data_IF_890320472458
#
_entry.id   IF_890320472458
#
_cell.length_a   1.000
_cell.length_b   1.000
_cell.length_c   1.000
_cell.angle_alpha   90.00
_cell.angle_beta   90.00
_cell.angle_gamma   90.00
#
_symmetry.space_group_name_H-M   'P 1'
#
loop_
_entity.id
_entity.type
_entity.pdbx_description
1 polymer ?
#
# COMPACT_ATOMS: atom_id res chain seq x y z
N UNK A 1 8.66 7.48 7.45
CA UNK A 1 9.51 6.66 7.84
C UNK A 1 8.63 5.09 7.30
N UNK A 2 8.34 3.79 7.85
CA UNK A 2 7.68 3.23 7.52
C UNK A 2 6.51 3.26 8.34
N UNK A 3 6.63 3.75 9.78
CA UNK A 3 5.54 4.27 10.46
C UNK A 3 4.90 5.36 9.62
N UNK A 4 5.27 6.14 8.95
CA UNK A 4 4.38 7.31 8.36
C UNK A 4 3.14 7.09 7.92
N UNK A 5 2.09 7.47 8.12
CA UNK A 5 1.04 7.32 7.42
C UNK A 5 0.89 7.67 6.15
N UNK A 6 -0.47 7.54 5.43
CA UNK A 6 -0.49 8.34 4.13
C UNK A 6 -0.78 9.50 3.98
N UNK A 7 -1.46 9.81 5.12
CA UNK A 7 -1.81 10.96 5.51
C UNK A 7 -0.40 12.29 6.00
N UNK A 8 0.58 11.62 6.62
CA UNK A 8 1.39 12.00 7.22
C UNK A 8 2.15 12.51 5.81
N UNK A 9 2.95 11.71 4.91
CA UNK A 9 3.14 12.23 3.72
C UNK A 9 2.32 13.00 2.74
N UNK A 10 0.98 13.57 3.46
CA UNK A 10 0.35 14.50 2.35
C UNK A 10 0.46 13.93 0.48
N UNK A 11 -0.16 12.36 1.41
CA UNK A 11 -0.58 11.78 -0.14
C UNK A 11 -2.19 11.09 0.10
N UNK A 12 -2.49 11.97 -1.05
CA UNK A 12 -4.06 12.11 -1.61
C UNK A 12 -3.73 10.40 -1.62
N UNK A 13 -5.26 9.93 -1.44
CA UNK A 13 -6.36 9.03 -1.24
C UNK A 13 -6.13 8.45 -3.01
N UNK A 14 -5.30 9.09 -4.66
CA UNK A 14 -5.36 9.01 -5.55
C UNK A 14 -4.17 8.46 -5.72
N UNK A 15 -2.73 9.07 -5.03
CA UNK A 15 -1.53 8.73 -5.31
C UNK A 15 -1.41 7.67 -4.58
N UNK A 16 -2.18 6.64 -3.27
CA UNK A 16 -2.26 6.05 -2.90
C UNK A 16 -3.08 4.53 -3.62
N UNK A 17 -3.97 4.61 -4.32
CA UNK A 17 -4.45 4.08 -5.42
C UNK A 17 -3.75 3.83 -6.74
N UNK A 18 -2.55 4.84 -6.72
CA UNK A 18 -2.13 4.75 -8.01
C UNK A 18 -0.71 3.67 -7.56
N UNK A 19 -0.17 3.95 -6.68
CA UNK A 19 0.96 3.20 -5.77
C UNK A 19 0.57 1.66 -5.71
N UNK A 20 -1.39 1.49 -4.59
CA UNK A 20 -1.82 0.07 -4.68
C UNK A 20 -1.74 -0.35 -6.29
N UNK A 21 -2.67 0.02 -7.11
CA UNK A 21 -2.63 -0.61 -8.01
C UNK A 21 -1.14 -1.11 -9.19
N UNK A 22 -0.35 0.05 -8.84
CA UNK A 22 0.90 -0.32 -9.88
C UNK A 22 1.67 -1.54 -9.36
N UNK A 23 1.37 -1.75 -7.71
CA UNK A 23 2.31 -3.14 -7.07
C UNK A 23 1.13 -3.87 -7.63
N UNK A 24 -0.44 -4.25 -7.31
CA UNK A 24 -0.64 -5.32 -7.54
C UNK A 24 -0.85 -5.54 -9.38
N UNK A 25 -0.83 -4.65 -10.16
CA UNK A 25 -0.12 -5.30 -11.59
C UNK A 25 1.47 -5.58 -11.79
N UNK A 26 2.55 -5.50 -10.82
CA UNK A 26 3.42 -5.45 -10.63
C UNK A 26 3.59 -7.10 -10.23
N UNK A 27 3.06 -7.28 -9.29
CA UNK A 27 3.19 -8.56 -8.48
C UNK A 27 2.09 -9.64 -8.68
N UNK A 28 1.51 -9.18 -9.42
CA UNK A 28 -0.38 -9.71 -9.76
C UNK A 28 -1.03 -10.08 -8.77
N UNK A 29 -1.00 -9.02 -7.79
CA UNK A 29 -1.54 -9.86 -6.47
C UNK A 29 -3.03 -8.68 -6.44
N UNK A 30 -3.84 -8.84 -5.21
CA UNK A 30 -5.03 -7.83 -5.13
C UNK A 30 -5.01 -7.22 -3.98
N UNK A 31 -5.31 -5.53 -3.56
CA UNK A 31 -4.71 -5.37 -2.29
C UNK A 31 -6.22 -4.75 -1.57
N UNK A 32 -7.10 -6.01 -1.33
CA UNK A 32 -7.96 -4.96 -0.73
C UNK A 32 -7.91 -4.48 0.29
N UNK A 33 -8.15 -2.96 -0.05
CA UNK A 33 -8.32 -2.31 0.97
C UNK A 33 -8.60 -2.16 1.99
N UNK A 34 -8.97 -3.30 2.95
CA UNK A 34 -9.66 -3.05 3.84
C UNK A 34 -9.02 -2.44 5.01
N UNK A 35 -9.68 -1.90 5.54
CA UNK A 35 -9.24 -0.65 6.65
C UNK A 35 -8.44 -0.49 7.65
N UNK A 36 -7.45 -1.77 7.40
CA UNK A 36 -5.88 -1.94 7.57
C UNK A 36 -4.74 -1.43 7.24
N UNK A 37 -4.63 -0.82 6.41
CA UNK A 37 -3.64 -0.30 5.38
C UNK A 37 -3.52 0.80 5.62
N UNK A 38 -3.31 1.43 7.19
CA UNK A 38 -3.05 2.72 7.17
C UNK A 38 -1.52 2.91 7.23
N UNK A 39 -0.73 2.93 6.98
CA UNK A 39 1.04 3.13 6.76
C UNK A 39 1.67 2.25 5.90
N UNK A 40 2.52 3.02 5.25
CA UNK A 40 3.48 2.42 3.84
C UNK A 40 4.18 1.17 4.60
N UNK A 41 4.36 0.87 5.37
CA UNK A 41 5.10 -0.39 6.31
C UNK A 41 3.46 -1.52 6.20
N UNK A 42 2.56 -1.50 6.41
CA UNK A 42 1.67 -2.08 6.58
C UNK A 42 1.79 -2.45 4.80
N UNK A 43 1.08 -1.88 3.88
CA UNK A 43 1.51 -2.14 2.41
C UNK A 43 2.21 -3.02 1.95
N UNK A 44 3.62 -2.65 2.10
CA UNK A 44 5.06 -3.33 1.80
C UNK A 44 5.00 -4.75 2.28
N UNK A 45 4.66 -4.48 4.26
CA UNK A 45 4.66 -6.20 4.40
C UNK A 45 3.40 -6.60 3.90
N UNK A 46 2.56 -6.64 3.65
CA UNK A 46 1.09 -7.15 2.58
C UNK A 46 1.85 -8.03 1.63
N UNK A 47 2.55 -6.65 0.68
CA UNK A 47 3.33 -6.94 -0.36
C UNK A 47 4.11 -8.37 -0.46
N UNK A 48 5.03 -7.78 0.84
CA UNK A 48 6.03 -8.99 1.32
C UNK A 48 5.69 -10.19 1.37
N UNK A 49 4.55 -10.41 1.85
CA UNK A 49 4.17 -11.69 2.30
C UNK A 49 3.62 -12.53 1.20
N UNK A 50 2.77 -11.81 -0.02
CA UNK A 50 1.99 -12.32 -0.48
C UNK A 50 2.84 -12.59 -2.20
N UNK A 51 4.27 -11.75 -2.37
CA UNK A 51 5.27 -12.13 -3.08
C UNK A 51 5.79 -12.96 -2.34
N UNK A 52 5.88 -14.31 -1.32
CA UNK A 52 6.90 -14.55 -0.61
C UNK A 52 6.82 -16.32 -1.08
#
# INVERSE_FOLDING_TARGET
TLESTFDDLDADSLDLFQVISEIEDAFDIQIEAEDDLKTVGDLVAYVEEQTK
#
